data_IF_307340165726
#
_entry.id   IF_307340165726
#
_cell.length_a   1.000
_cell.length_b   1.000
_cell.length_c   1.000
_cell.angle_alpha   90.00
_cell.angle_beta   90.00
_cell.angle_gamma   90.00
#
_symmetry.space_group_name_H-M   'P 1'
#
loop_
_entity.id
_entity.type
_entity.pdbx_description
1 polymer ?
#
# COMPACT_ATOMS: atom_id res chain seq x y z
N UNK A 1 36.03 -13.55 36.61
CA UNK A 1 35.77 -13.86 35.12
C UNK A 1 33.89 -13.81 34.97
N UNK A 2 33.73 -12.38 34.40
CA UNK A 2 32.06 -12.20 34.34
C UNK A 2 31.47 -13.38 33.54
N UNK A 3 30.93 -13.98 34.30
CA UNK A 3 29.19 -15.15 33.84
C UNK A 3 28.60 -14.61 32.98
N UNK A 4 28.85 -14.45 31.91
CA UNK A 4 28.01 -14.48 31.04
C UNK A 4 26.79 -15.29 30.35
N UNK A 5 26.23 -15.52 31.34
CA UNK A 5 24.46 -15.95 31.26
C UNK A 5 23.84 -15.85 29.67
N UNK A 6 23.73 -16.82 28.92
CA UNK A 6 23.13 -16.59 27.77
C UNK A 6 21.67 -16.21 27.75
N UNK A 7 21.43 -15.13 26.86
CA UNK A 7 20.14 -13.81 27.06
C UNK A 7 19.37 -15.16 27.18
N UNK A 8 18.06 -15.27 27.36
CA UNK A 8 16.59 -15.89 27.81
C UNK A 8 16.43 -16.77 26.44
N UNK A 9 15.71 -17.39 26.15
CA UNK A 9 15.55 -18.31 24.49
C UNK A 9 14.62 -17.18 24.57
N UNK A 10 14.70 -16.15 23.23
CA UNK A 10 13.45 -15.47 22.66
C UNK A 10 14.19 -13.46 22.83
N UNK A 11 14.76 -13.41 23.12
CA UNK A 11 15.41 -12.23 23.22
C UNK A 11 15.96 -11.94 21.92
N UNK A 12 16.75 -12.58 20.94
CA UNK A 12 17.16 -12.30 20.46
C UNK A 12 15.92 -12.21 18.89
N UNK A 13 14.89 -13.05 19.29
CA UNK A 13 13.69 -13.27 18.19
C UNK A 13 12.98 -12.02 18.37
N UNK A 14 13.05 -11.28 19.19
CA UNK A 14 12.38 -10.05 19.78
C UNK A 14 13.28 -8.63 19.12
N UNK A 15 14.45 -8.99 19.39
CA UNK A 15 14.89 -8.23 18.60
C UNK A 15 15.26 -8.27 16.83
N UNK A 16 15.31 -9.24 16.25
CA UNK A 16 14.85 -9.75 14.64
C UNK A 16 13.85 -8.66 14.24
N UNK A 17 12.61 -9.59 15.02
CA UNK A 17 11.22 -9.03 15.25
C UNK A 17 11.03 -7.31 14.57
N UNK A 18 11.86 -6.95 15.89
CA UNK A 18 11.51 -5.58 15.18
C UNK A 18 12.38 -5.02 14.63
N UNK A 19 13.52 -5.72 14.17
CA UNK A 19 14.22 -5.41 13.16
C UNK A 19 13.76 -5.39 11.97
N UNK A 20 12.72 -6.70 11.60
CA UNK A 20 12.20 -7.32 10.50
C UNK A 20 11.17 -5.89 10.13
N UNK A 21 10.41 -5.76 11.10
CA UNK A 21 9.21 -4.85 11.10
C UNK A 21 9.80 -3.47 10.63
N UNK A 22 11.27 -3.06 11.17
CA UNK A 22 11.69 -1.66 11.52
C UNK A 22 11.77 -1.82 9.53
N UNK A 23 12.30 -2.49 8.98
CA UNK A 23 13.32 -2.57 7.59
C UNK A 23 11.29 -2.46 6.33
N UNK A 24 10.82 -3.46 6.80
CA UNK A 24 9.67 -3.43 5.63
C UNK A 24 8.93 -1.91 5.72
N UNK A 25 8.78 -1.66 7.37
CA UNK A 25 7.65 -0.49 7.50
C UNK A 25 8.56 0.97 6.65
N UNK A 26 9.49 0.82 6.81
CA UNK A 26 10.52 1.94 6.09
C UNK A 26 10.23 1.97 4.69
N UNK A 27 10.29 0.61 4.36
CA UNK A 27 10.16 1.11 2.55
C UNK A 27 8.31 1.27 2.11
N UNK A 28 7.43 1.36 3.68
CA UNK A 28 6.40 1.80 2.88
C UNK A 28 6.19 3.46 2.55
N UNK A 29 5.54 4.03 1.43
CA UNK A 29 5.50 5.35 1.50
C UNK A 29 4.74 5.89 2.32
N UNK A 30 5.64 6.89 3.15
CA UNK A 30 4.48 8.12 4.19
C UNK A 30 4.10 8.84 3.00
N UNK A 31 4.94 9.50 1.79
CA UNK A 31 4.82 10.45 1.41
C UNK A 31 3.32 10.40 0.12
N UNK A 32 2.37 11.30 0.46
CA UNK A 32 1.49 11.25 -0.60
C UNK A 32 1.79 11.42 -1.88
N UNK A 33 2.83 12.47 -2.21
CA UNK A 33 3.33 12.31 -4.06
C UNK A 33 4.14 10.82 -4.30
N UNK A 34 5.06 10.34 -3.79
CA UNK A 34 5.49 8.88 -3.57
C UNK A 34 4.30 7.50 -4.55
N UNK A 35 3.26 8.42 -3.27
CA UNK A 35 2.37 7.41 -3.24
C UNK A 35 1.42 7.28 -4.80
N UNK A 36 1.16 8.61 -4.92
CA UNK A 36 0.42 8.98 -6.30
C UNK A 36 0.84 8.54 -7.49
N UNK A 37 2.19 8.86 -7.80
CA UNK A 37 2.89 8.29 -8.85
C UNK A 37 2.99 6.86 -8.91
N UNK A 38 3.44 6.13 -7.87
CA UNK A 38 3.46 4.85 -7.96
C UNK A 38 1.71 4.17 -8.13
N UNK A 39 1.08 4.48 -7.57
CA UNK A 39 -0.55 4.54 -8.40
C UNK A 39 -0.51 4.56 -9.92
N UNK A 40 -0.38 5.73 -10.39
CA UNK A 40 -0.37 5.88 -11.52
C UNK A 40 0.27 5.48 -12.60
N UNK A 41 1.42 4.53 -11.74
CA UNK A 41 1.82 3.54 -12.63
C UNK A 41 1.96 2.27 -12.59
N UNK A 42 1.17 1.76 -11.61
CA UNK A 42 0.17 0.73 -11.21
C UNK A 42 -0.98 0.73 -12.41
N UNK A 43 -1.65 1.86 -12.26
CA UNK A 43 -2.74 2.24 -13.14
C UNK A 43 -2.11 2.27 -14.56
N UNK A 44 -1.38 2.31 -15.18
CA UNK A 44 -0.66 2.18 -16.21
C UNK A 44 -0.75 1.00 -16.67
N UNK A 45 -0.10 0.35 -16.48
CA UNK A 45 0.03 -1.13 -16.54
C UNK A 45 -1.18 -1.91 -16.15
N UNK A 46 -2.09 -1.55 -15.34
CA UNK A 46 -3.71 -2.46 -15.15
C UNK A 46 -4.85 -1.92 -15.83
N UNK A 47 -4.28 -0.84 -16.09
CA UNK A 47 -5.50 -0.02 -17.04
C UNK A 47 -4.99 0.32 -18.09
N UNK A 48 -4.44 0.25 -19.25
CA UNK A 48 -4.00 1.03 -20.24
C UNK A 48 -4.86 2.27 -21.06
N UNK A 49 -5.99 1.89 -20.91
CA UNK A 49 -7.48 2.28 -21.97
C UNK A 49 -7.39 3.57 -21.18
N UNK A 50 -6.79 3.90 -19.73
CA UNK A 50 -6.78 5.13 -18.89
C UNK A 50 -5.44 5.75 -19.45
N UNK A 51 -5.48 7.05 -20.37
CA UNK A 51 -5.03 7.78 -20.36
C UNK A 51 -4.14 8.65 -19.04
N UNK A 52 -2.46 8.87 -19.09
CA UNK A 52 -1.78 9.52 -17.99
C UNK A 52 -2.71 10.02 -16.76
N UNK A 53 -3.50 11.32 -17.28
CA UNK A 53 -4.39 12.29 -16.71
C UNK A 53 -5.34 11.76 -16.10
N UNK A 54 -5.84 10.71 -16.57
CA UNK A 54 -7.02 10.03 -15.98
C UNK A 54 -6.45 9.01 -14.45
N UNK A 55 -5.42 8.60 -14.63
CA UNK A 55 -4.83 7.50 -14.01
C UNK A 55 -4.30 8.59 -12.90
N UNK A 56 -3.32 9.87 -12.93
CA UNK A 56 -2.97 10.45 -12.34
C UNK A 56 -4.23 11.04 -10.99
N UNK A 57 -5.60 11.91 -11.80
CA UNK A 57 -6.50 11.74 -10.99
C UNK A 57 -7.20 10.59 -10.39
N UNK A 58 -7.29 9.44 -10.68
CA UNK A 58 -7.73 8.29 -9.73
C UNK A 58 -6.66 8.03 -8.70
N UNK A 59 -5.32 8.03 -9.14
CA UNK A 59 -4.20 7.70 -7.83
C UNK A 59 -4.43 9.23 -6.75
N UNK A 60 -5.07 10.08 -7.03
CA UNK A 60 -5.46 11.29 -5.98
C UNK A 60 -6.16 11.27 -5.41
N UNK A 61 -7.42 10.27 -5.34
CA UNK A 61 -9.05 9.94 -4.88
C UNK A 61 -8.73 8.46 -3.87
N UNK A 62 -7.20 7.69 -4.03
CA UNK A 62 -7.25 6.46 -3.70
C UNK A 62 -7.01 6.96 -1.94
N UNK A 63 -7.49 6.36 -1.16
CA UNK A 63 -6.97 7.11 0.30
C UNK A 63 -5.91 6.62 0.35
N UNK A 64 -4.74 7.08 1.73
CA UNK A 64 -4.12 6.04 2.25
C UNK A 64 -4.36 4.85 3.10
N UNK A 65 -3.55 3.77 3.12
CA UNK A 65 -4.48 2.52 4.07
C UNK A 65 -4.07 3.13 5.38
N UNK A 66 -4.22 3.26 6.48
CA UNK A 66 -4.37 3.21 7.69
C UNK A 66 -2.84 2.98 8.06
N UNK A 67 -1.73 3.33 9.18
CA UNK A 67 -0.42 2.69 9.38
C UNK A 67 -0.80 1.77 10.14
N UNK A 68 -1.43 1.42 11.01
CA UNK A 68 -1.88 0.17 11.77
C UNK A 68 -2.05 -1.00 11.12
N UNK A 69 -2.85 -0.80 10.12
CA UNK A 69 -2.52 -2.07 9.10
C UNK A 69 -1.42 -2.73 8.66
N UNK A 70 -0.68 -1.84 7.91
CA UNK A 70 0.53 -1.98 7.68
C UNK A 70 1.60 -2.62 8.86
N UNK A 71 1.49 -1.60 10.16
CA UNK A 71 2.41 -2.89 11.23
C UNK A 71 1.73 -3.96 11.56
N UNK A 72 0.62 -4.30 11.69
CA UNK A 72 -0.38 -6.11 11.96
C UNK A 72 0.31 -6.65 10.50
N UNK A 73 0.44 -6.42 9.29
CA UNK A 73 0.58 -7.05 8.16
C UNK A 73 2.67 -7.41 8.47
N UNK A 74 3.06 -6.28 8.98
CA UNK A 74 4.62 -6.51 8.92
C UNK A 74 4.97 -7.01 10.14
N UNK A 75 4.21 -7.51 11.26
CA UNK A 75 4.00 -8.15 12.19
C UNK A 75 3.32 -9.43 12.06
N UNK A 76 2.50 -9.80 11.19
CA UNK A 76 2.79 -11.65 11.01
C UNK A 76 3.47 -11.73 9.91
N UNK A 77 4.11 -10.86 9.00
CA UNK A 77 5.16 -11.55 8.34
C UNK A 77 6.61 -11.57 8.73
N UNK A 78 7.19 -10.73 10.47
CA UNK A 78 7.84 -11.51 11.00
C UNK A 78 7.96 -12.57 11.78
N UNK A 79 6.76 -12.69 12.27
CA UNK A 79 6.17 -14.26 13.12
C UNK A 79 6.18 -15.03 11.88
N UNK A 80 6.02 -14.90 10.72
CA UNK A 80 5.56 -16.18 10.42
C UNK A 80 7.27 -16.65 9.64
N UNK A 81 7.65 -15.83 9.31
CA UNK A 81 9.51 -15.32 9.17
C UNK A 81 10.41 -16.57 10.13
N UNK A 82 10.13 -16.02 11.13
CA UNK A 82 10.64 -16.68 12.08
C UNK A 82 10.31 -18.12 12.64
N UNK A 83 9.13 -18.19 12.22
CA UNK A 83 8.42 -19.31 12.36
C UNK A 83 8.49 -20.86 11.47
N UNK A 84 8.94 -19.94 10.62
CA UNK A 84 9.61 -21.10 9.50
C UNK A 84 10.68 -21.36 8.60
N UNK A 85 11.32 -20.41 8.66
CA UNK A 85 13.29 -20.05 8.11
C UNK A 85 14.29 -20.53 9.66
N UNK A 86 15.08 -21.32 9.02
CA UNK A 86 15.97 -21.72 9.90
C UNK A 86 16.55 -20.14 10.66
N UNK A 87 17.26 -20.09 11.88
CA UNK A 87 17.57 -18.73 12.78
C UNK A 87 18.73 -18.55 12.41
N UNK A 88 19.79 -19.13 11.46
CA UNK A 88 20.83 -19.03 10.92
C UNK A 88 20.72 -18.27 9.57
N UNK A 89 19.90 -18.86 8.70
CA UNK A 89 19.32 -18.38 7.14
C UNK A 89 18.62 -16.44 8.14
N UNK A 90 17.67 -16.62 9.06
CA UNK A 90 17.50 -15.50 9.87
C UNK A 90 18.42 -14.49 10.40
N UNK A 91 19.13 -14.55 10.66
CA UNK A 91 20.19 -13.97 11.69
C UNK A 91 20.84 -13.05 9.94
N UNK A 92 21.31 -13.53 9.28
CA UNK A 92 22.21 -13.62 7.88
C UNK A 92 21.25 -12.51 6.94
N UNK A 93 19.78 -13.29 7.45
CA UNK A 93 19.01 -12.12 6.48
C UNK A 93 18.62 -10.73 7.17
N UNK A 94 19.25 -10.59 8.90
CA UNK A 94 19.09 -9.84 9.36
C UNK A 94 20.29 -8.98 10.42
N UNK A 95 21.12 -8.92 9.30
CA UNK A 95 22.49 -8.57 9.59
C UNK A 95 22.57 -6.68 9.25
N UNK A 96 21.83 -6.26 8.79
CA UNK A 96 21.39 -4.72 8.47
C UNK A 96 21.60 -4.60 7.36
N UNK A 97 22.69 -5.18 6.42
CA UNK A 97 23.10 -4.70 4.97
C UNK A 97 21.76 -4.11 3.99
N UNK A 98 22.08 -3.17 2.89
CA UNK A 98 21.16 -3.19 1.99
C UNK A 98 20.79 -4.33 1.15
N UNK A 99 21.56 -5.07 0.99
CA UNK A 99 21.10 -6.24 0.03
C UNK A 99 20.24 -7.25 1.04
N UNK A 100 20.32 -7.83 2.29
CA UNK A 100 19.48 -8.19 2.28
C UNK A 100 18.38 -7.35 3.26
N UNK A 101 18.37 -6.50 3.60
CA UNK A 101 17.13 -5.41 3.17
C UNK A 101 16.25 -5.49 2.10
N UNK A 102 16.53 -5.46 1.17
CA UNK A 102 15.74 -5.15 0.37
C UNK A 102 15.44 -7.18 -0.34
N UNK A 103 16.09 -7.59 0.42
CA UNK A 103 15.70 -9.09 0.12
C UNK A 103 14.43 -9.74 0.91
N UNK A 104 14.54 -8.96 2.42
CA UNK A 104 13.75 -9.00 3.30
C UNK A 104 12.31 -8.37 2.39
N UNK A 105 12.34 -7.00 1.89
CA UNK A 105 11.10 -6.14 1.11
C UNK A 105 10.86 -7.12 0.38
N UNK A 106 11.61 -8.06 -0.62
CA UNK A 106 10.94 -8.09 -1.89
C UNK A 106 9.70 -9.97 -0.85
N UNK A 107 10.82 -10.44 0.12
CA UNK A 107 9.95 -11.67 1.00
C UNK A 107 8.92 -11.14 1.56
N UNK A 108 8.42 -9.97 1.92
CA UNK A 108 7.45 -9.25 2.61
C UNK A 108 6.39 -9.04 1.67
N UNK A 109 6.64 -8.71 0.33
CA UNK A 109 6.06 -8.48 -0.85
C UNK A 109 5.36 -9.70 -1.44
N UNK A 110 5.99 -11.06 -1.52
CA UNK A 110 5.78 -12.40 -1.73
C UNK A 110 4.68 -12.45 -0.44
N UNK A 111 4.99 -12.78 0.69
CA UNK A 111 3.88 -12.63 1.29
C UNK A 111 2.56 -12.33 1.67
N UNK A 112 2.39 -10.85 1.28
CA UNK A 112 1.37 -10.58 1.10
C UNK A 112 0.65 -10.97 -0.09
N UNK A 113 1.22 -11.20 -1.12
CA UNK A 113 1.10 -12.19 -2.13
C UNK A 113 0.05 -13.55 -2.10
N UNK A 114 0.50 -14.11 -0.95
CA UNK A 114 -0.23 -15.11 -0.55
C UNK A 114 -1.49 -15.67 -0.38
N UNK A 115 -2.46 -16.60 -0.77
CA UNK A 115 -3.58 -16.64 -0.86
C UNK A 115 -4.16 -16.36 0.50
N UNK A 116 -3.62 -17.05 1.96
CA UNK A 116 -3.63 -16.60 2.75
C UNK A 116 -4.03 -15.46 3.09
N UNK A 117 -2.82 -14.64 2.97
CA UNK A 117 -2.89 -13.44 3.03
C UNK A 117 -3.17 -12.56 2.47
N UNK A 118 -3.76 -12.68 1.29
CA UNK A 118 -4.62 -11.65 0.40
C UNK A 118 -6.03 -11.81 1.47
N UNK A 119 -6.74 -13.07 1.47
CA UNK A 119 -7.95 -13.36 2.43
C UNK A 119 -7.41 -12.82 3.75
N UNK A 120 -6.91 -12.65 4.49
CA UNK A 120 -6.27 -11.82 5.35
C UNK A 120 -6.33 -10.13 5.09
N UNK A 121 -5.67 -9.52 4.08
CA UNK A 121 -5.70 -8.47 3.85
C UNK A 121 -7.69 -7.98 3.43
N UNK A 122 -8.28 -8.41 2.80
CA UNK A 122 -9.36 -8.19 2.45
C UNK A 122 -10.04 -7.90 3.62
N UNK A 123 -10.01 -9.23 4.85
CA UNK A 123 -10.35 -9.25 6.16
C UNK A 123 -10.60 -7.59 7.05
N UNK A 124 -9.07 -7.98 7.08
CA UNK A 124 -8.45 -6.50 7.61
C UNK A 124 -9.07 -5.01 7.49
N UNK A 125 -9.20 -4.78 6.24
CA UNK A 125 -9.80 -3.80 5.24
C UNK A 125 -11.19 -3.45 5.49
N UNK A 126 -11.47 -4.45 5.36
CA UNK A 126 -13.21 -4.73 5.75
C UNK A 126 -13.91 -4.27 7.18
N UNK A 127 -12.86 -5.28 8.13
CA UNK A 127 -13.13 -4.48 9.93
C UNK A 127 -12.45 -3.41 9.86
N UNK A 128 -11.52 -3.06 9.45
CA UNK A 128 -10.81 -1.43 9.67
C UNK A 128 -12.41 -0.49 9.18
N UNK A 129 -12.99 -0.68 7.84
CA UNK A 129 -14.04 0.26 7.56
C UNK A 129 -15.27 0.09 8.55
N UNK A 130 -15.49 -0.78 9.28
CA UNK A 130 -17.06 -1.27 10.14
C UNK A 130 -16.13 -0.25 11.67
N UNK A 131 -15.19 -0.31 11.71
CA UNK A 131 -14.55 0.53 13.15
C UNK A 131 -14.60 2.53 12.92
N UNK A 132 -14.19 2.44 11.08
CA UNK A 132 -14.11 3.89 10.97
C UNK A 132 -15.35 4.18 9.88
N UNK A 133 -16.64 4.33 10.15
CA UNK A 133 -17.38 4.34 9.22
C UNK A 133 -17.71 5.58 8.57
N UNK A 134 -16.66 6.90 9.28
CA UNK A 134 -16.47 8.21 8.78
C UNK A 134 -15.70 8.32 7.95
N UNK A 135 -14.67 7.72 7.56
CA UNK A 135 -13.70 7.05 6.47
C UNK A 135 -14.45 6.19 4.72
N UNK A 136 -15.74 5.56 5.57
CA UNK A 136 -16.12 4.99 4.57
C UNK A 136 -17.16 6.02 3.95
N UNK A 137 -17.60 6.70 4.47
CA UNK A 137 -18.57 8.17 4.68
C UNK A 137 -17.57 8.95 4.02
N UNK A 138 -17.03 9.52 4.08
CA UNK A 138 -15.54 10.08 3.16
C UNK A 138 -15.56 9.96 1.99
N UNK A 139 -15.18 8.61 1.69
CA UNK A 139 -14.75 7.81 0.19
C UNK A 139 -15.92 7.99 -0.67
N UNK A 140 -16.89 7.95 0.08
CA UNK A 140 -18.59 7.87 -0.81
C UNK A 140 -18.64 9.67 -1.59
N UNK A 141 -18.21 10.36 -0.83
CA UNK A 141 -18.49 11.65 -0.85
C UNK A 141 -17.24 12.08 -1.85
N UNK A 142 -16.09 11.75 -1.71
CA UNK A 142 -15.12 11.94 -2.87
C UNK A 142 -15.46 11.18 -4.22
N UNK A 143 -15.83 10.17 -4.27
CA UNK A 143 -16.45 9.74 -5.45
C UNK A 143 -17.56 10.29 -6.04
N UNK A 144 -18.91 10.31 -5.02
CA UNK A 144 -19.89 11.41 -5.70
C UNK A 144 -19.06 12.71 -5.86
N UNK A 145 -18.74 13.76 -5.43
CA UNK A 145 -17.55 14.90 -6.07
C UNK A 145 -17.28 14.52 -7.31
N UNK A 146 -16.30 13.53 -7.39
CA UNK A 146 -15.67 13.47 -8.51
C UNK A 146 -16.42 13.26 -9.90
N UNK A 147 -17.35 12.26 -9.51
CA UNK A 147 -18.33 11.93 -10.80
C UNK A 147 -19.25 12.88 -11.03
N UNK A 148 -19.57 14.33 -10.24
CA UNK A 148 -20.37 15.34 -10.60
C UNK A 148 -19.21 15.99 -11.59
N UNK A 149 -18.02 16.28 -11.08
CA UNK A 149 -17.44 16.97 -11.64
C UNK A 149 -16.81 16.77 -13.23
N UNK A 150 -16.65 15.43 -13.26
CA UNK A 150 -16.69 14.60 -14.53
C UNK A 150 -18.14 14.87 -15.59
N UNK A 151 -19.31 14.33 -14.65
CA UNK A 151 -20.10 14.82 -15.95
C UNK A 151 -20.35 16.21 -16.13
N UNK A 152 -19.90 17.12 -15.29
CA UNK A 152 -20.27 18.66 -15.53
C UNK A 152 -19.07 19.04 -16.65
N UNK A 153 -17.78 18.41 -16.99
CA UNK A 153 -16.74 18.47 -17.74
C UNK A 153 -17.36 17.87 -19.29
N UNK A 154 -18.05 16.61 -18.88
CA UNK A 154 -18.21 16.48 -20.35
C UNK A 154 -19.30 16.93 -20.81
N UNK A 155 -20.27 17.68 -20.18
CA UNK A 155 -21.22 18.61 -20.40
C UNK A 155 -20.62 19.77 -21.55
N UNK A 156 -20.05 20.68 -20.74
CA UNK A 156 -19.34 22.10 -21.22
C UNK A 156 -18.20 21.45 -22.51
N UNK A 157 -17.67 20.50 -22.57
CA UNK A 157 -17.14 19.61 -23.79
C UNK A 157 -18.06 19.54 -24.92
N UNK A 158 -19.53 18.81 -24.65
CA UNK A 158 -20.55 18.99 -25.62
C UNK A 158 -21.07 20.10 -26.24
N UNK A 159 -21.55 20.99 -25.12
CA UNK A 159 -21.65 22.33 -25.59
C UNK A 159 -21.12 22.99 -26.26
N UNK A 160 -19.42 23.02 -25.72
CA UNK A 160 -17.84 23.62 -26.63
C UNK A 160 -18.51 22.84 -28.44
N UNK A 161 -18.48 21.98 -28.18
CA UNK A 161 -18.87 21.09 -29.87
C UNK A 161 -19.70 21.60 -30.57
N UNK A 162 -21.61 21.41 -29.84
CA UNK A 162 -22.39 22.30 -30.41
C UNK A 162 -22.05 23.43 -30.41
N UNK A 163 -21.87 24.37 -30.19
CA UNK A 163 -21.72 25.84 -30.40
C UNK A 163 -20.04 26.00 -31.74
N UNK A 164 -19.31 25.19 -31.26
CA UNK A 164 -18.49 25.21 -33.05
C UNK A 164 -19.38 24.54 -34.45
N UNK A 165 -19.76 24.01 -33.97
CA UNK A 165 -20.53 23.25 -35.08
C UNK A 165 -21.70 24.33 -35.69
N UNK A 166 -22.02 24.92 -34.62
CA UNK A 166 -23.31 25.96 -35.39
C UNK A 166 -22.22 27.26 -36.23
N UNK A 167 -21.69 27.81 -35.63
CA UNK A 167 -20.40 28.68 -36.03
C UNK A 167 -19.58 28.47 -37.28
N UNK A 168 -19.84 27.28 -37.45
CA UNK A 168 -18.97 26.71 -38.90
C UNK A 168 -20.48 26.94 -40.28
N UNK A 169 -21.51 26.74 -40.01
CA UNK A 169 -22.58 26.88 -40.70
C UNK A 169 -23.41 28.35 -41.09
N UNK A 170 -22.48 29.12 -40.38
CA UNK A 170 -23.00 30.58 -40.67
C UNK A 170 -21.82 31.09 -41.45
#
# INVERSE_FOLDING_TARGET
MPSHSPPPPGAGDDARRALIRSVVISRASTSPQRRREALREFLGVTRPDLGGEAAMALAGNVPPLPPELHEKWADMFAARLLETVPADQVALLCDGSPENAASLTLAYLMFLESERMEKQVAADIEANRREHPELAHKGREMVGKALRARSASMRQKAAGYAKAKTARRN
#
